data_IF_152725308376
#
_entry.id   IF_152725308376
#
_cell.length_a   1.000
_cell.length_b   1.000
_cell.length_c   1.000
_cell.angle_alpha   90.00
_cell.angle_beta   90.00
_cell.angle_gamma   90.00
#
_symmetry.space_group_name_H-M   'P 1'
#
loop_
_entity.id
_entity.type
_entity.pdbx_description
1 polymer ?
#
# COMPACT_ATOMS: atom_id res chain seq x y z
N UNK A 1 -53.35 31.76 -9.88
CA UNK A 1 -52.08 31.43 -9.97
C UNK A 1 -51.05 30.94 -8.86
N UNK A 2 -51.70 30.21 -7.33
CA UNK A 2 -51.15 29.78 -6.39
C UNK A 2 -50.62 28.33 -7.19
N UNK A 3 -51.46 27.58 -7.90
CA UNK A 3 -51.34 26.05 -7.89
C UNK A 3 -50.66 25.85 -8.70
N UNK A 4 -50.11 26.59 -9.90
CA UNK A 4 -48.94 26.21 -10.73
C UNK A 4 -47.52 26.10 -10.14
N UNK A 5 -47.32 26.93 -9.25
CA UNK A 5 -46.05 26.99 -8.48
C UNK A 5 -45.99 25.87 -7.38
N UNK A 6 -47.19 24.84 -6.86
CA UNK A 6 -46.87 24.25 -5.91
C UNK A 6 -46.53 22.52 -6.66
N UNK A 7 -47.00 22.39 -7.69
CA UNK A 7 -46.39 21.45 -8.96
C UNK A 7 -45.15 21.05 -9.69
N UNK A 8 -44.59 22.27 -9.39
CA UNK A 8 -42.99 22.46 -9.88
C UNK A 8 -42.18 22.38 -9.02
N UNK A 9 -42.24 22.44 -7.90
CA UNK A 9 -41.58 22.10 -6.55
C UNK A 9 -41.38 20.59 -6.21
N UNK A 10 -42.59 20.04 -6.23
CA UNK A 10 -42.37 19.11 -6.13
C UNK A 10 -41.93 17.92 -6.99
N UNK A 11 -41.15 17.96 -7.93
CA UNK A 11 -40.69 17.22 -9.48
C UNK A 11 -39.15 17.16 -9.45
N UNK A 12 -38.55 18.51 -8.79
CA UNK A 12 -37.15 18.47 -8.84
C UNK A 12 -36.40 17.52 -7.77
N UNK A 13 -37.04 17.41 -6.72
CA UNK A 13 -36.59 16.79 -5.72
C UNK A 13 -36.40 15.04 -5.58
N UNK A 14 -36.79 14.21 -6.64
CA UNK A 14 -36.83 13.04 -6.42
C UNK A 14 -35.75 12.06 -7.62
N UNK A 15 -35.01 12.87 -7.67
CA UNK A 15 -33.73 12.24 -8.60
C UNK A 15 -31.95 12.68 -8.34
N UNK A 16 -31.14 11.91 -8.02
CA UNK A 16 -29.70 11.85 -8.08
C UNK A 16 -29.30 12.05 -7.06
N UNK A 17 -29.72 10.97 -5.66
CA UNK A 17 -28.13 10.33 -5.01
C UNK A 17 -28.53 9.30 -4.99
N UNK A 18 -27.71 8.35 -6.04
CA UNK A 18 -27.75 7.08 -6.15
C UNK A 18 -26.05 6.71 -5.05
N UNK A 19 -26.36 6.83 -3.72
CA UNK A 19 -24.94 6.76 -3.34
C UNK A 19 -24.23 5.31 -3.98
N UNK A 20 -23.67 5.10 -4.73
CA UNK A 20 -22.45 3.35 -5.25
C UNK A 20 -21.41 3.49 -4.39
N UNK A 21 -22.14 2.78 -2.93
CA UNK A 21 -21.40 2.37 -2.29
C UNK A 21 -20.64 1.12 -2.82
N UNK A 22 -19.14 1.71 -3.68
CA UNK A 22 -18.70 0.72 -3.74
C UNK A 22 -18.06 -0.31 -2.40
N UNK A 23 -18.83 -1.08 -2.57
CA UNK A 23 -18.64 -2.41 -1.31
C UNK A 23 -17.09 -3.49 -2.25
N UNK A 24 -15.59 -2.97 -2.20
CA UNK A 24 -14.95 -3.63 -2.02
C UNK A 24 -15.35 -4.99 -2.08
N UNK A 25 -15.85 -5.65 -2.77
CA UNK A 25 -16.42 -7.09 -2.75
C UNK A 25 -14.31 -7.38 -2.48
N UNK A 26 -14.65 -7.73 -1.25
CA UNK A 26 -13.46 -9.05 -0.60
C UNK A 26 -14.14 -10.28 -1.09
N UNK A 27 -13.42 -10.88 -2.29
CA UNK A 27 -14.14 -12.02 -2.22
C UNK A 27 -13.42 -12.86 -1.53
N UNK A 28 -14.49 -13.24 -0.22
CA UNK A 28 -14.56 -13.98 1.00
C UNK A 28 -14.15 -15.56 -0.16
N UNK A 29 -13.19 -16.02 0.64
CA UNK A 29 -12.93 -17.38 -0.71
C UNK A 29 -13.42 -18.73 0.33
N UNK A 30 -14.83 -18.55 -0.58
CA UNK A 30 -15.75 -20.08 -0.37
C UNK A 30 -14.56 -21.08 -0.71
N UNK A 31 -14.34 -21.68 0.12
CA UNK A 31 -13.52 -22.82 0.03
C UNK A 31 -14.44 -24.34 -1.02
N UNK A 32 -14.65 -23.37 -2.18
CA UNK A 32 -14.86 -24.28 -3.35
C UNK A 32 -13.50 -25.20 -3.81
N UNK A 33 -13.11 -25.82 -3.65
CA UNK A 33 -12.09 -26.86 -3.82
C UNK A 33 -11.73 -26.46 -5.61
N UNK A 34 -10.73 -26.01 -6.24
CA UNK A 34 -10.61 -25.87 -7.78
C UNK A 34 -10.89 -27.64 -8.21
N UNK A 35 -12.15 -27.02 -9.38
CA UNK A 35 -12.30 -28.03 -10.51
C UNK A 35 -11.48 -28.71 -11.42
N UNK A 36 -11.64 -29.89 -11.70
CA UNK A 36 -10.43 -30.71 -12.25
C UNK A 36 -9.83 -29.65 -13.70
N UNK A 37 -10.88 -29.06 -14.39
CA UNK A 37 -10.21 -28.27 -15.79
C UNK A 37 -9.50 -27.29 -15.32
N UNK A 38 -9.89 -26.31 -13.98
CA UNK A 38 -9.10 -25.69 -13.29
C UNK A 38 -7.29 -25.87 -12.81
N UNK A 39 -7.72 -27.01 -12.46
CA UNK A 39 -6.26 -28.24 -12.03
C UNK A 39 -5.25 -28.52 -13.39
N UNK A 40 -6.15 -28.54 -14.19
CA UNK A 40 -5.51 -29.19 -15.25
C UNK A 40 -4.93 -27.84 -16.76
N UNK A 41 -5.44 -26.80 -16.41
CA UNK A 41 -5.04 -25.39 -16.44
C UNK A 41 -4.13 -25.36 -15.76
N UNK A 42 -3.71 -25.28 -14.32
CA UNK A 42 -2.60 -25.04 -13.85
C UNK A 42 -1.42 -25.60 -14.01
N UNK A 43 -1.66 -27.41 -14.21
CA UNK A 43 -0.63 -28.19 -14.94
C UNK A 43 -0.23 -27.43 -15.83
N UNK A 44 -1.00 -27.44 -17.09
CA UNK A 44 -0.83 -27.40 -18.27
C UNK A 44 -0.02 -25.74 -18.57
N UNK A 45 -0.12 -24.59 -17.50
CA UNK A 45 0.77 -23.68 -17.73
C UNK A 45 1.72 -23.30 -16.92
N UNK A 46 1.86 -24.58 -16.21
CA UNK A 46 2.96 -24.77 -14.89
C UNK A 46 4.11 -24.23 -14.72
N UNK A 47 5.00 -24.22 -15.83
CA UNK A 47 6.45 -23.69 -16.71
C UNK A 47 6.16 -22.07 -16.44
N UNK A 48 4.84 -21.98 -17.41
CA UNK A 48 5.04 -20.60 -17.50
C UNK A 48 4.84 -19.35 -16.40
N UNK A 49 3.83 -19.85 -15.57
CA UNK A 49 3.29 -19.37 -14.49
C UNK A 49 4.80 -19.43 -13.45
N UNK A 50 5.89 -20.46 -13.47
CA UNK A 50 6.50 -20.10 -12.27
C UNK A 50 8.05 -19.60 -13.01
N UNK A 51 8.11 -19.56 -14.43
CA UNK A 51 8.79 -18.36 -14.78
C UNK A 51 8.55 -16.84 -14.35
N UNK A 52 7.37 -16.55 -14.72
CA UNK A 52 6.75 -15.27 -14.15
C UNK A 52 7.32 -15.02 -12.78
N UNK A 53 6.92 -16.00 -12.11
CA UNK A 53 6.95 -15.92 -10.60
C UNK A 53 8.37 -15.95 -9.92
N UNK A 54 9.31 -16.83 -10.93
CA UNK A 54 10.67 -16.19 -10.47
C UNK A 54 11.11 -14.79 -10.91
N UNK A 55 10.87 -14.41 -12.14
CA UNK A 55 10.93 -12.75 -12.30
C UNK A 55 10.76 -12.16 -11.68
N UNK A 56 9.45 -12.00 -11.08
CA UNK A 56 8.87 -11.66 -10.05
C UNK A 56 9.49 -11.27 -8.59
N UNK A 57 10.18 -12.71 -8.45
CA UNK A 57 10.94 -12.75 -7.61
C UNK A 57 12.31 -11.76 -7.77
N UNK A 58 13.06 -12.05 -8.51
CA UNK A 58 14.18 -11.16 -8.89
C UNK A 58 13.99 -9.89 -8.93
N UNK A 59 13.25 -9.39 -9.56
CA UNK A 59 13.06 -8.01 -9.65
C UNK A 59 12.41 -7.61 -8.42
N UNK A 60 11.69 -7.84 -7.55
CA UNK A 60 11.32 -7.37 -6.46
C UNK A 60 12.31 -7.80 -5.20
N UNK A 61 13.17 -8.23 -5.39
CA UNK A 61 14.61 -8.61 -4.76
C UNK A 61 15.24 -7.82 -4.68
N UNK A 62 15.59 -7.42 -6.16
CA UNK A 62 16.15 -5.88 -6.43
C UNK A 62 15.62 -4.15 -6.16
N UNK A 63 14.17 -4.52 -6.52
CA UNK A 63 13.56 -2.76 -5.86
C UNK A 63 13.36 -2.90 -4.39
N UNK A 64 13.25 -4.16 -3.80
CA UNK A 64 13.50 -3.44 -2.58
C UNK A 64 14.67 -3.27 -1.66
N UNK A 65 15.49 -3.58 -2.33
CA UNK A 65 17.39 -2.96 -1.64
C UNK A 65 17.46 -1.33 -2.08
N UNK A 66 17.09 -0.95 -3.16
CA UNK A 66 17.13 0.14 -4.25
C UNK A 66 16.37 1.09 -3.15
N UNK A 67 14.81 0.49 -2.84
CA UNK A 67 13.89 1.32 -2.36
C UNK A 67 14.01 1.47 -0.67
N UNK A 68 14.65 0.46 -0.60
CA UNK A 68 14.58 0.96 1.12
C UNK A 68 16.30 1.26 1.78
N UNK A 69 16.84 1.40 0.71
CA UNK A 69 18.07 2.30 0.92
C UNK A 69 17.71 4.07 0.91
N UNK A 70 16.94 4.43 0.09
CA UNK A 70 16.07 5.60 -0.28
C UNK A 70 15.06 5.83 0.96
N UNK A 71 14.50 5.46 1.28
CA UNK A 71 13.56 5.30 3.04
C UNK A 71 14.31 5.22 3.54
N UNK A 72 15.35 4.44 3.80
CA UNK A 72 16.45 5.01 5.51
C UNK A 72 17.01 6.13 5.26
N UNK A 73 17.26 6.05 4.19
CA UNK A 73 18.29 7.92 4.00
C UNK A 73 17.17 8.79 4.25
N UNK A 74 15.83 8.52 3.65
CA UNK A 74 14.91 9.69 4.07
C UNK A 74 14.78 9.82 5.10
N UNK A 75 14.60 9.25 6.33
CA UNK A 75 14.61 8.89 7.69
C UNK A 75 15.76 9.33 8.22
N UNK A 76 16.81 8.82 8.24
CA UNK A 76 18.58 9.01 8.91
C UNK A 76 18.85 10.66 8.10
N UNK A 77 19.07 10.96 6.86
CA UNK A 77 19.80 12.20 6.43
C UNK A 77 18.77 13.46 6.20
N UNK A 78 17.17 13.16 6.12
CA UNK A 78 16.84 14.46 5.81
C UNK A 78 15.87 14.51 7.19
N UNK A 79 15.09 13.69 7.40
CA UNK A 79 13.73 13.57 8.61
C UNK A 79 14.72 14.24 9.96
N UNK A 80 15.36 13.65 10.17
CA UNK A 80 16.64 13.63 11.47
C UNK A 80 17.20 14.44 11.97
N UNK A 81 17.72 14.54 10.80
CA UNK A 81 19.18 15.97 10.54
C UNK A 81 18.23 17.18 10.59
N UNK A 82 17.07 17.41 9.94
CA UNK A 82 16.46 18.50 9.79
C UNK A 82 15.88 18.96 11.49
N UNK A 83 14.76 17.91 11.99
CA UNK A 83 14.30 17.93 12.82
C UNK A 83 15.31 18.24 14.31
N UNK A 84 16.32 17.51 14.26
CA UNK A 84 17.44 18.25 15.27
C UNK A 84 17.81 19.20 15.07
N UNK A 85 18.16 19.82 13.97
CA UNK A 85 18.66 21.42 13.72
C UNK A 85 17.82 22.13 14.33
N UNK A 86 16.07 22.07 14.08
CA UNK A 86 15.71 22.94 14.53
C UNK A 86 15.37 22.95 16.31
N UNK A 87 15.05 21.85 16.42
CA UNK A 87 15.11 21.52 18.26
C UNK A 87 16.59 22.25 18.44
N UNK A 88 17.80 22.04 18.02
CA UNK A 88 19.40 22.68 18.56
C UNK A 88 18.94 23.97 18.60
N UNK A 89 17.89 24.67 17.85
CA UNK A 89 17.91 25.97 17.69
C UNK A 89 16.45 26.89 18.64
N UNK A 90 16.28 25.76 19.40
CA UNK A 90 14.57 26.56 20.11
C UNK A 90 13.87 26.41 19.01
N UNK A 91 13.34 26.03 17.97
CA UNK A 91 12.43 25.93 16.95
C UNK A 91 11.70 25.07 17.30
N UNK A 92 10.14 25.46 16.85
CA UNK A 92 9.38 24.51 17.23
C UNK A 92 9.39 23.16 16.32
N UNK A 93 9.92 21.71 16.31
CA UNK A 93 9.97 20.55 15.37
C UNK A 93 8.63 19.75 15.73
N UNK A 94 7.81 20.19 16.72
CA UNK A 94 6.90 18.81 17.28
C UNK A 94 6.00 18.47 15.90
N UNK A 95 5.69 18.82 15.21
CA UNK A 95 4.46 18.44 13.73
C UNK A 95 5.62 17.41 13.32
N UNK A 96 6.93 17.87 12.47
CA UNK A 96 7.57 17.09 12.03
C UNK A 96 8.27 15.91 12.81
N UNK A 97 8.41 15.99 13.62
CA UNK A 97 8.64 14.98 14.93
C UNK A 97 7.59 13.99 14.68
N UNK A 98 6.65 14.10 14.50
CA UNK A 98 5.62 13.29 14.97
C UNK A 98 5.05 12.27 13.77
N UNK A 99 5.59 13.28 12.34
CA UNK A 99 5.60 12.26 10.98
C UNK A 99 6.70 11.81 10.98
N UNK A 100 7.57 12.08 11.42
CA UNK A 100 9.11 10.89 10.89
C UNK A 100 9.09 9.84 11.92
N UNK A 101 8.62 9.92 13.45
CA UNK A 101 8.48 8.56 14.12
C UNK A 101 7.11 7.72 13.70
N UNK A 102 6.07 8.03 13.21
CA UNK A 102 4.99 7.79 12.35
C UNK A 102 5.24 6.88 11.12
N UNK A 103 6.59 7.77 10.46
CA UNK A 103 7.54 7.65 9.20
C UNK A 103 8.12 6.43 9.35
N UNK A 104 8.78 6.43 10.84
CA UNK A 104 9.69 4.92 10.75
C UNK A 104 8.85 3.49 11.53
N UNK A 105 7.79 4.02 11.82
CA UNK A 105 6.98 2.75 12.69
C UNK A 105 6.22 1.91 10.96
N UNK A 106 6.15 3.14 9.60
CA UNK A 106 5.55 2.35 8.38
C UNK A 106 7.01 1.61 7.95
N UNK A 107 7.77 2.19 8.13
CA UNK A 107 9.18 1.59 7.07
C UNK A 107 9.82 0.22 7.97
N UNK A 108 9.56 -0.01 9.33
CA UNK A 108 9.53 -1.49 9.95
C UNK A 108 8.21 -2.18 9.59
N UNK A 109 7.17 -1.78 9.59
CA UNK A 109 6.31 -2.85 9.04
C UNK A 109 6.51 -2.77 7.34
N UNK A 110 7.07 -1.58 6.58
CA UNK A 110 7.24 -2.35 5.19
C UNK A 110 8.34 -3.36 4.54
N UNK A 111 9.42 -3.36 6.06
CA UNK A 111 10.32 -4.29 5.88
C UNK A 111 10.06 -6.08 6.46
N UNK A 112 8.98 -5.96 7.62
CA UNK A 112 8.72 -6.70 7.98
C UNK A 112 7.83 -8.01 7.06
N UNK A 113 6.68 -6.83 5.99
CA UNK A 113 5.76 -7.33 5.37
C UNK A 113 6.31 -8.10 4.36
N UNK A 114 7.26 -7.20 3.94
CA UNK A 114 8.44 -8.03 2.39
C UNK A 114 8.60 -9.01 3.06
N UNK A 115 9.52 -9.01 4.02
CA UNK A 115 10.16 -10.86 4.63
C UNK A 115 9.20 -11.27 4.45
N UNK A 116 8.06 -11.50 5.24
CA UNK A 116 6.89 -12.47 5.26
C UNK A 116 6.39 -12.84 3.88
N UNK A 117 6.38 -12.01 2.98
CA UNK A 117 6.01 -11.59 1.53
C UNK A 117 7.18 -12.38 0.49
N UNK A 118 8.11 -12.27 0.85
CA UNK A 118 9.44 -13.09 -0.18
C UNK A 118 10.02 -14.76 0.56
N UNK A 119 9.46 -14.69 1.84
CA UNK A 119 9.61 -16.26 2.24
C UNK A 119 8.22 -16.95 1.89
N UNK A 120 6.68 -16.44 1.50
CA UNK A 120 5.96 -17.27 1.06
C UNK A 120 6.17 -17.27 -0.36
N UNK A 121 6.62 -16.12 -1.28
CA UNK A 121 7.07 -16.56 -2.61
C UNK A 121 7.71 -17.67 -2.62
N UNK A 122 9.36 -17.96 -1.84
CA UNK A 122 10.16 -18.50 -1.98
C UNK A 122 9.33 -20.22 -1.71
N UNK A 123 8.59 -20.55 -0.93
CA UNK A 123 8.20 -21.60 -0.33
C UNK A 123 6.97 -21.62 -2.09
N UNK A 124 6.26 -20.88 -2.40
CA UNK A 124 5.40 -20.88 -3.53
C UNK A 124 6.28 -21.53 -4.35
N UNK A 125 7.49 -21.04 -4.71
CA UNK A 125 7.83 -21.51 -6.19
C UNK A 125 9.03 -23.30 -5.37
N UNK A 126 8.71 -23.24 -4.27
CA UNK A 126 9.17 -25.01 -4.12
C UNK A 126 7.86 -25.77 -4.37
N UNK A 127 6.52 -25.46 -4.73
CA UNK A 127 5.68 -26.30 -4.88
C UNK A 127 5.46 -26.78 -6.55
N UNK A 128 5.85 -28.02 -6.13
CA UNK A 128 5.63 -28.87 -7.59
C UNK A 128 3.89 -28.23 -7.99
N UNK A 129 3.51 -27.49 -9.10
CA UNK A 129 2.83 -27.27 -9.62
C UNK A 129 2.05 -28.29 -10.84
N UNK A 130 2.88 -29.23 -10.90
CA UNK A 130 2.21 -30.35 -11.89
C UNK A 130 1.70 -31.67 -10.74
N UNK A 131 2.32 -32.10 -9.61
CA UNK A 131 1.63 -32.84 -8.66
C UNK A 131 0.56 -32.62 -7.52
N UNK A 132 0.92 -31.30 -7.52
CA UNK A 132 0.08 -30.36 -6.75
C UNK A 132 -0.46 -29.23 -7.06
N UNK A 133 -1.31 -29.14 -8.03
CA UNK A 133 -1.88 -28.22 -8.47
C UNK A 133 -2.74 -27.20 -7.42
N UNK A 134 -3.44 -27.91 -6.68
CA UNK A 134 -4.16 -26.63 -5.81
C UNK A 134 -3.45 -26.27 -5.10
N UNK A 135 -2.75 -26.92 -4.30
CA UNK A 135 -1.74 -26.77 -2.70
C UNK A 135 -0.71 -25.54 -3.53
N UNK A 136 -0.25 -25.66 -4.88
CA UNK A 136 -0.05 -24.13 -5.45
C UNK A 136 -0.89 -23.19 -5.69
N UNK A 137 -1.34 -23.51 -6.06
CA UNK A 137 -3.09 -21.85 -6.65
C UNK A 137 -3.21 -21.13 -4.98
N UNK A 138 -3.02 -21.95 -3.75
CA UNK A 138 -3.93 -21.87 -2.50
C UNK A 138 -2.57 -20.70 -2.03
N UNK A 139 -1.27 -21.70 -2.76
CA UNK A 139 -0.50 -20.66 -2.18
C UNK A 139 0.31 -19.50 -2.84
N UNK A 140 -0.23 -19.18 -4.13
CA UNK A 140 -0.35 -18.19 -5.39
C UNK A 140 -0.85 -17.33 -4.76
N UNK A 141 -2.33 -17.49 -4.15
CA UNK A 141 -3.50 -16.44 -3.87
C UNK A 141 -2.55 -15.73 -2.42
N UNK A 142 -2.32 -16.24 -1.33
CA UNK A 142 -1.75 -15.83 0.15
C UNK A 142 -0.67 -15.26 -0.45
N UNK A 143 -0.04 -15.35 -1.39
CA UNK A 143 1.57 -14.84 -1.72
C UNK A 143 0.79 -13.44 -2.55
N UNK A 144 0.33 -13.03 -3.30
CA UNK A 144 -0.72 -11.81 -3.86
C UNK A 144 -0.85 -11.46 -2.58
N UNK A 145 -2.07 -12.03 -1.17
CA UNK A 145 -2.10 -10.92 -0.31
C UNK A 145 -1.17 -10.28 0.35
N UNK A 146 -0.13 -11.19 0.31
CA UNK A 146 1.22 -10.60 0.96
C UNK A 146 1.78 -9.30 0.24
N UNK A 147 1.58 -9.60 -1.27
CA UNK A 147 2.40 -8.44 -1.76
C UNK A 147 2.07 -7.38 -2.12
N UNK A 148 0.15 -7.46 -1.85
CA UNK A 148 -0.77 -6.24 -1.57
C UNK A 148 -0.56 -5.66 -0.33
N UNK A 149 0.02 -6.34 1.05
CA UNK A 149 0.50 -5.55 1.90
C UNK A 149 1.69 -4.80 1.41
N UNK A 150 2.63 -5.47 1.41
CA UNK A 150 3.79 -4.49 1.08
C UNK A 150 3.71 -3.38 0.00
N UNK A 151 2.89 -3.19 -1.21
CA UNK A 151 2.24 -2.42 -1.65
C UNK A 151 1.37 -1.09 -0.90
N UNK A 152 0.64 -1.44 0.37
CA UNK A 152 -0.43 -0.08 1.17
C UNK A 152 0.81 -0.03 1.82
N UNK A 153 2.17 -0.73 2.00
CA UNK A 153 3.04 0.07 3.35
C UNK A 153 3.81 0.88 2.28
N UNK A 154 4.22 0.73 0.92
CA UNK A 154 4.97 1.72 0.05
C UNK A 154 3.87 3.16 -0.35
N UNK A 155 2.65 2.88 -0.24
CA UNK A 155 1.84 3.98 -0.33
C UNK A 155 1.96 4.70 0.96
N UNK A 156 1.77 4.35 2.05
CA UNK A 156 1.90 4.38 3.73
C UNK A 156 3.02 5.51 3.50
N UNK A 157 3.84 4.88 3.25
CA UNK A 157 5.61 5.45 3.01
C UNK A 157 5.36 6.85 2.45
N UNK A 158 4.47 7.04 1.36
CA UNK A 158 4.55 7.62 0.50
C UNK A 158 3.99 9.05 0.97
N UNK A 159 2.83 8.70 1.76
CA UNK A 159 2.06 9.56 2.61
C UNK A 159 2.60 10.14 3.34
N UNK A 160 3.29 9.71 4.16
CA UNK A 160 4.32 10.64 5.65
C UNK A 160 5.24 11.16 4.91
N UNK A 161 6.05 11.04 3.83
CA UNK A 161 6.68 11.75 3.30
C UNK A 161 6.30 13.08 2.75
N UNK A 162 4.73 13.22 1.88
CA UNK A 162 4.03 14.24 2.08
C UNK A 162 3.66 15.08 3.25
N UNK A 163 3.08 14.42 3.82
CA UNK A 163 3.26 14.99 5.20
C UNK A 163 4.04 15.82 5.65
N UNK A 164 5.38 15.40 5.69
CA UNK A 164 6.16 15.52 6.26
C UNK A 164 6.86 16.88 5.58
N UNK A 165 6.53 16.71 4.07
CA UNK A 165 6.61 17.76 3.09
C UNK A 165 6.20 19.09 3.96
N UNK A 166 4.54 18.77 4.12
CA UNK A 166 3.36 19.65 4.45
C UNK A 166 3.94 20.79 5.34
N UNK A 167 4.43 19.56 6.82
CA UNK A 167 4.72 20.28 7.59
C UNK A 167 6.05 21.16 8.29
N UNK A 168 6.89 20.73 6.98
CA UNK A 168 8.27 21.70 6.48
C UNK A 168 7.79 22.84 6.05
N UNK A 169 6.41 22.75 5.19
CA UNK A 169 5.90 23.91 4.28
C UNK A 169 5.08 25.08 5.24
N UNK A 170 4.38 24.33 6.28
CA UNK A 170 3.58 24.89 7.35
C UNK A 170 5.01 25.43 8.44
N UNK A 171 5.96 25.03 8.59
CA UNK A 171 7.18 25.34 9.88
C UNK A 171 7.62 26.98 9.18
N UNK A 172 7.96 26.65 7.79
CA UNK A 172 8.31 27.91 7.19
C UNK A 172 7.70 29.02 6.94
N UNK A 173 6.42 28.95 6.72
CA UNK A 173 5.33 29.94 6.72
C UNK A 173 5.08 30.80 8.46
N UNK A 174 5.14 30.11 8.97
CA UNK A 174 4.83 30.63 10.45
C UNK A 174 6.92 31.06 10.97
N UNK A 175 7.38 30.93 10.62
CA UNK A 175 8.81 31.11 10.90
C UNK A 175 9.14 32.64 10.00
N UNK A 176 8.53 32.58 8.71
CA UNK A 176 9.19 33.82 7.70
C UNK A 176 7.38 34.93 8.47
N UNK A 177 6.38 34.66 8.90
CA UNK A 177 5.72 35.56 9.77
C UNK A 177 5.89 36.03 10.92
N UNK A 178 6.86 36.04 12.15
CA UNK A 178 7.61 35.85 12.92
C UNK A 178 8.77 36.54 13.01
N UNK A 179 9.84 35.88 11.82
CA UNK A 179 10.72 36.68 12.29
C UNK A 179 11.33 37.93 11.11
N UNK A 180 10.37 38.11 10.19
CA UNK A 180 10.59 39.48 8.94
C UNK A 180 9.35 40.29 9.54
#
# INVERSE_FOLDING_TARGET
MLYRFVSILAVVVSTLVVVITTNAAYAQSSSDSLSEEQKQQIVSNCVGIRNSLNQLHASDALLRVNRGQVYESMATKLMDKFNARLISNSLDAKAMTTVTDNYRAALLDFRADYITYEQKLSETLRIDCTKHPEAFHISVQSTRELRLAVHEDVQRLHRFIDDYRSSVGDFLLNYQRVAG
#
